data_IF_834651363603
#
_entry.id   IF_834651363603
#
_cell.length_a   1.000
_cell.length_b   1.000
_cell.length_c   1.000
_cell.angle_alpha   90.00
_cell.angle_beta   90.00
_cell.angle_gamma   90.00
#
_symmetry.space_group_name_H-M   'P 1'
#
loop_
_entity.id
_entity.type
_entity.pdbx_description
1 polymer ?
#
# COMPACT_ATOMS: atom_id res chain seq x y z
N UNK A 1 10.87 20.33 -9.47
CA UNK A 1 9.77 18.94 -8.57
C UNK A 1 10.99 18.61 -7.74
N UNK A 2 10.43 18.56 -6.70
CA UNK A 2 11.61 18.36 -5.57
C UNK A 2 11.87 16.86 -5.28
N UNK A 3 12.77 16.53 -4.98
CA UNK A 3 13.22 14.99 -4.63
C UNK A 3 12.19 13.84 -3.75
N UNK A 4 11.64 14.74 -3.10
CA UNK A 4 10.41 14.35 -1.70
C UNK A 4 9.13 13.80 -2.75
N UNK A 5 8.68 15.07 -3.58
CA UNK A 5 7.35 14.65 -4.73
C UNK A 5 7.56 14.34 -5.48
N UNK A 6 9.04 13.48 -5.70
CA UNK A 6 9.50 12.50 -7.14
C UNK A 6 8.87 10.79 -6.08
N UNK A 7 9.27 10.62 -4.82
CA UNK A 7 9.11 9.67 -3.98
C UNK A 7 7.90 9.37 -4.16
N UNK A 8 7.23 10.62 -3.31
CA UNK A 8 5.51 10.62 -3.45
C UNK A 8 4.74 10.22 -4.56
N UNK A 9 5.44 10.71 -6.00
CA UNK A 9 4.70 9.83 -6.90
C UNK A 9 5.41 8.62 -7.46
N UNK A 10 6.17 8.09 -7.18
CA UNK A 10 6.89 6.61 -7.20
C UNK A 10 5.74 5.84 -6.11
N UNK A 11 5.27 6.24 -4.83
CA UNK A 11 4.79 5.26 -4.28
C UNK A 11 3.54 5.48 -4.59
N UNK A 12 2.62 6.78 -4.94
CA UNK A 12 1.44 6.85 -5.65
C UNK A 12 1.43 5.83 -7.13
N UNK A 13 2.33 5.60 -8.01
CA UNK A 13 2.71 4.34 -8.98
C UNK A 13 2.83 3.34 -8.78
N UNK A 14 3.59 2.55 -7.40
CA UNK A 14 3.48 1.29 -6.97
C UNK A 14 1.75 0.84 -6.71
N UNK A 15 1.53 1.69 -5.65
CA UNK A 15 -0.31 1.66 -5.06
C UNK A 15 -1.15 1.44 -6.38
N UNK A 16 -1.00 2.27 -7.46
CA UNK A 16 -1.52 1.77 -8.74
C UNK A 16 -1.52 0.41 -9.57
N UNK A 17 -0.61 0.16 -9.52
CA UNK A 17 -0.05 -1.14 -9.67
C UNK A 17 -0.39 -2.52 -8.93
N UNK A 18 -0.64 -2.16 -7.80
CA UNK A 18 -1.06 -2.79 -6.53
C UNK A 18 -2.52 -2.82 -7.04
N UNK A 19 -3.16 -1.81 -7.14
CA UNK A 19 -4.56 -1.99 -7.34
C UNK A 19 -4.97 -2.71 -8.33
N UNK A 20 -4.52 -2.38 -9.49
CA UNK A 20 -4.27 -2.81 -11.11
C UNK A 20 -4.12 -4.12 -10.95
N UNK A 21 -3.49 -4.92 -9.82
CA UNK A 21 -2.99 -6.30 -9.79
C UNK A 21 -4.36 -7.00 -8.79
N UNK A 22 -4.79 -6.39 -8.41
CA UNK A 22 -6.02 -6.61 -7.75
C UNK A 22 -7.51 -7.29 -8.81
N UNK A 23 -7.90 -5.85 -8.97
CA UNK A 23 -8.68 -5.70 -10.27
C UNK A 23 -8.20 -6.75 -11.46
N UNK A 24 -7.49 -6.55 -12.06
CA UNK A 24 -6.59 -8.10 -13.30
C UNK A 24 -7.74 -9.30 -12.30
N UNK A 25 -7.12 -9.65 -10.99
CA UNK A 25 -6.85 -10.97 -11.04
C UNK A 25 -6.33 -11.82 -11.43
N UNK A 26 -5.10 -10.93 -12.08
CA UNK A 26 -3.96 -11.90 -12.92
C UNK A 26 -2.65 -11.26 -12.46
N UNK A 27 -1.57 -12.14 -12.91
CA UNK A 27 -0.29 -11.23 -12.72
C UNK A 27 -0.12 -9.78 -13.94
N UNK A 28 0.65 -9.64 -13.64
CA UNK A 28 0.83 -8.06 -14.31
C UNK A 28 2.05 -8.43 -15.03
N UNK A 29 3.15 -9.47 -14.84
CA UNK A 29 4.02 -9.60 -15.23
C UNK A 29 4.19 -11.30 -16.17
N UNK A 30 5.41 -11.27 -16.61
CA UNK A 30 5.69 -12.98 -16.73
C UNK A 30 5.69 -13.92 -15.71
N UNK A 31 6.20 -13.78 -15.00
CA UNK A 31 6.30 -14.22 -13.17
C UNK A 31 5.00 -15.16 -12.99
N UNK A 32 3.32 -14.76 -13.32
CA UNK A 32 2.70 -15.37 -13.21
C UNK A 32 2.17 -15.67 -11.60
N UNK A 33 3.03 -15.09 -11.09
CA UNK A 33 2.86 -14.97 -9.28
C UNK A 33 1.97 -13.78 -8.82
N UNK A 34 0.60 -13.46 -8.48
CA UNK A 34 -0.16 -12.60 -8.48
C UNK A 34 0.70 -12.22 -6.73
N UNK A 35 1.01 -13.28 -5.90
CA UNK A 35 0.92 -12.71 -4.55
C UNK A 35 2.27 -12.67 -4.20
N UNK A 36 3.20 -12.91 -5.31
CA UNK A 36 4.79 -12.55 -4.90
C UNK A 36 5.10 -11.31 -5.57
N UNK A 37 4.06 -10.63 -7.12
CA UNK A 37 4.13 -9.42 -7.23
C UNK A 37 3.38 -8.42 -6.38
N UNK A 38 3.02 -8.91 -5.38
CA UNK A 38 1.82 -8.24 -4.48
C UNK A 38 3.04 -7.55 -3.35
N UNK A 39 3.77 -8.68 -3.29
CA UNK A 39 4.65 -8.52 -2.53
C UNK A 39 5.88 -7.43 -2.82
N UNK A 40 6.56 -7.74 -4.06
CA UNK A 40 7.28 -6.57 -4.93
C UNK A 40 6.67 -5.47 -4.13
N UNK A 41 5.29 -4.89 -4.96
CA UNK A 41 4.62 -3.67 -4.94
C UNK A 41 4.72 -3.10 -3.72
N UNK A 42 4.26 -3.74 -2.78
CA UNK A 42 4.30 -3.01 -1.26
C UNK A 42 5.70 -3.46 -0.60
N UNK A 43 6.95 -3.86 -0.93
CA UNK A 43 8.48 -3.74 -0.76
C UNK A 43 8.82 -2.35 -1.34
N UNK A 44 8.22 -2.31 -2.56
CA UNK A 44 8.30 -0.90 -3.44
C UNK A 44 7.81 0.27 -2.72
N UNK A 45 6.46 0.34 -2.36
CA UNK A 45 5.83 1.19 -2.00
C UNK A 45 6.14 1.64 -0.58
N UNK A 46 6.64 0.35 0.31
CA UNK A 46 7.35 0.77 2.10
C UNK A 46 8.16 1.90 2.18
N UNK A 47 9.66 1.50 0.72
CA UNK A 47 10.80 2.02 0.55
C UNK A 47 10.62 3.29 0.17
N UNK A 48 9.59 3.43 -1.00
CA UNK A 48 8.81 5.23 -1.51
C UNK A 48 8.98 5.66 0.10
N UNK A 49 7.99 5.62 0.87
CA UNK A 49 7.39 5.90 1.91
C UNK A 49 8.57 6.56 3.00
N UNK A 50 9.51 5.34 2.90
CA UNK A 50 10.83 5.88 4.06
C UNK A 50 11.71 6.67 2.83
N UNK A 51 12.37 6.77 2.12
CA UNK A 51 12.71 7.44 1.25
C UNK A 51 12.45 8.82 1.27
N UNK A 52 10.86 9.18 0.99
CA UNK A 52 10.67 10.61 1.25
C UNK A 52 10.57 11.30 2.80
N UNK A 53 10.44 10.39 3.68
CA UNK A 53 10.56 10.50 5.24
C UNK A 53 12.14 11.20 5.30
N UNK A 54 13.18 10.20 5.04
CA UNK A 54 14.52 10.74 5.10
C UNK A 54 14.78 12.13 4.15
N UNK A 55 13.99 12.03 3.21
CA UNK A 55 14.64 13.35 2.43
C UNK A 55 14.22 14.80 2.73
N UNK A 56 12.75 13.97 4.06
CA UNK A 56 12.33 15.59 4.82
C UNK A 56 13.27 15.80 5.98
N UNK A 57 14.08 14.70 6.38
CA UNK A 57 15.02 15.09 7.32
C UNK A 57 16.11 16.13 7.29
N UNK A 58 16.43 16.64 6.08
CA UNK A 58 17.39 17.69 5.54
C UNK A 58 16.37 18.95 5.26
N UNK A 59 15.55 18.54 5.23
CA UNK A 59 14.53 20.34 5.42
C UNK A 59 13.95 20.79 6.56
N UNK A 60 12.84 19.85 7.49
CA UNK A 60 12.45 20.03 8.64
C UNK A 60 13.47 19.31 9.83
N UNK A 61 14.34 18.61 9.47
CA UNK A 61 14.85 18.24 10.68
C UNK A 61 14.64 16.72 11.16
N UNK A 62 15.56 16.06 12.17
CA UNK A 62 15.10 14.64 12.39
C UNK A 62 13.84 14.23 13.56
N UNK A 63 14.02 15.34 14.09
CA UNK A 63 13.05 15.20 15.62
C UNK A 63 11.19 15.04 14.83
N UNK A 64 11.02 16.01 14.06
CA UNK A 64 9.47 16.21 13.38
C UNK A 64 9.12 14.89 12.62
N UNK A 65 10.18 14.82 11.58
CA UNK A 65 9.97 12.83 10.66
C UNK A 65 10.11 12.15 11.68
N UNK A 66 10.70 11.85 12.82
CA UNK A 66 10.49 11.06 14.03
C UNK A 66 9.37 10.66 14.76
N UNK A 67 8.61 11.98 14.97
CA UNK A 67 7.54 12.16 15.60
C UNK A 67 6.37 11.56 14.92
N UNK A 68 6.55 12.12 13.33
CA UNK A 68 5.81 11.51 12.22
C UNK A 68 5.50 9.98 12.06
N UNK A 69 7.06 9.18 12.11
CA UNK A 69 7.04 8.09 12.09
C UNK A 69 6.67 6.84 13.04
N UNK A 70 6.68 7.69 14.71
CA UNK A 70 5.69 7.18 15.29
C UNK A 70 4.25 6.76 15.66
N UNK A 71 3.49 7.60 14.82
CA UNK A 71 2.31 7.74 14.50
C UNK A 71 2.27 6.29 13.68
N UNK A 72 3.15 5.89 13.25
CA UNK A 72 2.52 4.60 12.06
C UNK A 72 3.59 3.72 12.46
N UNK A 73 3.69 3.18 13.87
CA UNK A 73 4.99 1.77 13.78
C UNK A 73 4.38 0.93 12.88
N UNK A 74 3.17 0.16 12.71
CA UNK A 74 3.15 -0.39 11.71
C UNK A 74 3.72 -0.38 10.48
N UNK A 75 4.23 0.53 9.67
CA UNK A 75 5.18 1.05 8.35
C UNK A 75 6.69 1.02 8.77
N UNK A 76 7.16 1.75 9.85
CA UNK A 76 8.14 2.12 10.40
C UNK A 76 8.78 1.28 11.17
N UNK A 77 8.37 1.24 12.38
CA UNK A 77 8.57 0.33 13.72
C UNK A 77 9.82 -0.59 13.06
N UNK A 78 11.29 -0.70 13.27
CA UNK A 78 12.33 -1.79 13.51
C UNK A 78 12.13 -2.84 14.52
N UNK A 79 11.96 -4.29 14.21
CA UNK A 79 12.32 -5.41 14.50
C UNK A 79 12.70 -4.60 16.21
N UNK A 80 11.86 -5.27 16.78
CA UNK A 80 12.79 -5.03 18.34
C UNK A 80 13.95 -6.46 18.43
N UNK A 81 14.47 -6.36 19.62
CA UNK A 81 15.68 -7.62 19.65
C UNK A 81 15.59 -8.91 19.94
N UNK A 82 13.55 -9.03 20.00
CA UNK A 82 12.83 -9.64 20.28
C UNK A 82 12.34 -10.47 18.95
N UNK A 83 12.25 -9.75 18.17
CA UNK A 83 11.09 -9.89 17.19
C UNK A 83 9.64 -9.57 17.04
N UNK A 84 8.76 -9.33 18.59
CA UNK A 84 7.93 -9.26 18.64
C UNK A 84 7.13 -7.82 17.90
N UNK A 85 7.64 -7.23 17.52
CA UNK A 85 7.07 -5.88 16.65
C UNK A 85 8.02 -5.60 15.76
N UNK A 86 7.67 -5.94 14.31
CA UNK A 86 8.27 -5.63 12.64
C UNK A 86 7.37 -4.76 12.25
N UNK A 87 7.64 -3.45 12.30
CA UNK A 87 7.09 -2.65 11.21
C UNK A 87 7.12 -3.43 9.65
N UNK A 88 6.33 -3.20 8.96
CA UNK A 88 6.58 -3.74 7.50
C UNK A 88 7.16 -3.89 6.50
N UNK A 89 8.27 -3.03 6.32
CA UNK A 89 9.41 -2.73 5.99
C UNK A 89 10.40 -4.28 6.27
N UNK A 90 10.38 -4.63 7.43
CA UNK A 90 11.32 -5.56 8.16
C UNK A 90 10.66 -6.84 8.63
N UNK A 91 9.33 -7.06 8.37
CA UNK A 91 8.78 -8.43 8.28
C UNK A 91 8.23 -8.57 6.56
N UNK A 92 9.64 -9.68 6.36
CA UNK A 92 9.43 -10.31 5.34
C UNK A 92 8.00 -10.95 4.95
N UNK A 93 7.67 -9.99 3.45
CA UNK A 93 5.67 -9.99 3.63
C UNK A 93 5.54 -11.52 3.10
N UNK A 94 5.01 -12.43 4.07
CA UNK A 94 4.28 -13.53 4.04
C UNK A 94 2.92 -12.74 3.41
N UNK A 95 2.63 -12.21 2.26
CA UNK A 95 1.54 -12.19 1.97
C UNK A 95 0.35 -13.54 1.88
N UNK A 96 -0.10 -13.74 2.98
CA UNK A 96 -1.11 -15.37 2.70
C UNK A 96 -2.30 -14.36 2.15
N UNK A 97 -2.02 -15.58 0.38
CA UNK A 97 -3.38 -15.46 0.00
C UNK A 97 -4.73 -15.89 0.64
N UNK A 98 -5.41 -15.65 1.26
CA UNK A 98 -6.72 -15.88 2.04
C UNK A 98 -7.53 -16.59 0.54
N UNK A 99 -7.88 -17.47 0.05
CA UNK A 99 -8.46 -18.57 -0.75
C UNK A 99 -9.70 -17.95 0.17
N UNK A 100 -10.76 -17.10 -0.42
CA UNK A 100 -12.06 -16.64 -0.16
C UNK A 100 -13.04 -18.46 0.11
N UNK A 101 -12.65 -18.69 1.21
CA UNK A 101 -13.85 -19.69 2.04
C UNK A 101 -14.51 -18.95 2.81
N UNK A 102 -14.89 -17.95 2.91
CA UNK A 102 -15.53 -17.01 3.91
C UNK A 102 -16.75 -17.29 3.72
N UNK A 103 -17.72 -18.42 4.14
CA UNK A 103 -19.29 -18.14 4.27
C UNK A 103 -19.26 -17.61 5.93
N UNK A 104 -19.32 -16.08 5.46
CA UNK A 104 -19.97 -15.19 6.81
C UNK A 104 -19.04 -14.03 6.83
N UNK A 105 -17.72 -13.35 6.28
CA UNK A 105 -17.56 -12.26 6.07
C UNK A 105 -18.68 -10.87 5.62
N UNK A 106 -19.27 -10.54 6.83
CA UNK A 106 -20.12 -9.27 5.89
C UNK A 106 -19.58 -8.29 6.60
N UNK A 107 -18.95 -7.18 5.83
CA UNK A 107 -18.22 -6.04 5.65
C UNK A 107 -19.53 -4.95 6.20
N UNK A 108 -19.28 -5.04 7.68
CA UNK A 108 -20.39 -3.78 8.15
C UNK A 108 -20.36 -2.90 7.65
N UNK A 109 -20.14 -2.18 6.73
CA UNK A 109 -19.94 -1.13 5.78
C UNK A 109 -19.88 -0.86 4.69
N UNK A 110 -20.31 -0.02 3.19
CA UNK A 110 -20.35 -0.11 2.23
C UNK A 110 -19.28 1.22 2.10
N UNK A 111 -18.12 1.25 1.93
CA UNK A 111 -17.24 2.15 1.53
C UNK A 111 -17.52 2.72 0.11
N UNK A 112 -17.96 3.88 0.24
CA UNK A 112 -17.47 4.31 -1.28
C UNK A 112 -16.43 4.54 -1.60
N UNK A 113 -15.79 4.03 -2.75
CA UNK A 113 -13.98 3.96 -3.25
C UNK A 113 -14.36 5.35 -4.33
N UNK A 114 -13.86 6.45 -3.75
CA UNK A 114 -13.80 7.81 -4.93
C UNK A 114 -12.11 7.55 -5.31
N UNK A 115 -11.27 6.86 -5.31
CA UNK A 115 -9.98 6.52 -6.16
C UNK A 115 -10.33 6.36 -7.83
N UNK A 116 -9.08 7.22 -8.35
CA UNK A 116 -9.12 6.91 -9.80
C UNK A 116 -8.79 5.74 -10.30
N UNK A 117 -9.70 5.07 -10.99
CA UNK A 117 -9.27 3.54 -11.48
C UNK A 117 -7.88 3.63 -12.44
N UNK A 118 -7.33 2.90 -12.53
CA UNK A 118 -6.03 2.63 -12.78
C UNK A 118 -5.95 2.71 -14.48
N UNK A 119 -5.10 3.00 -14.66
CA UNK A 119 -5.14 2.82 -16.52
C UNK A 119 -5.04 1.06 -17.04
N UNK A 120 -4.31 0.60 -15.99
CA UNK A 120 -3.79 -0.76 -16.82
C UNK A 120 -5.59 -1.80 -16.62
N UNK A 121 -6.13 -1.61 -16.24
CA UNK A 121 -7.65 -1.79 -15.68
C UNK A 121 -8.68 -2.21 -16.76
N UNK A 122 -8.54 -0.84 -17.55
CA UNK A 122 -9.39 -0.54 -18.35
C UNK A 122 -9.00 -1.12 -19.79
N UNK A 123 -10.45 -2.79 -19.60
CA UNK A 123 -10.27 -3.26 -20.82
C UNK A 123 -10.86 -2.34 -22.13
N UNK A 124 -9.79 -2.81 -23.09
CA UNK A 124 -10.07 -2.47 -24.56
C UNK A 124 -11.57 -3.26 -24.81
N UNK A 125 -12.30 -2.10 -25.28
CA UNK A 125 -13.68 -2.69 -25.58
C UNK A 125 -13.85 -3.98 -26.04
N UNK A 126 -15.04 -4.91 -26.08
CA UNK A 126 -14.96 -5.81 -26.29
C UNK A 126 -15.98 -6.81 -26.06
N UNK A 127 -17.71 -6.85 -25.90
CA UNK A 127 -18.55 -7.81 -25.40
C UNK A 127 -18.70 -7.74 -23.60
N UNK A 128 -19.96 -7.67 -22.89
CA UNK A 128 -20.27 -7.47 -21.88
C UNK A 128 -20.83 -9.03 -21.62
N UNK A 129 -20.05 -9.90 -21.71
CA UNK A 129 -20.33 -11.22 -20.87
C UNK A 129 -20.29 -10.82 -18.92
N UNK A 130 -21.42 -11.22 -18.48
CA UNK A 130 -22.02 -10.86 -17.28
C UNK A 130 -20.55 -11.53 -16.14
N UNK A 131 -19.44 -10.99 -16.08
CA UNK A 131 -18.70 -11.99 -14.98
C UNK A 131 -19.28 -11.33 -13.56
N UNK A 132 -19.74 -12.20 -13.28
CA UNK A 132 -18.95 -12.84 -11.49
C UNK A 132 -17.96 -11.79 -10.94
N UNK A 133 -17.90 -10.92 -10.91
CA UNK A 133 -16.08 -10.26 -10.48
C UNK A 133 -16.09 -10.40 -9.34
N UNK A 134 -15.61 -11.60 -8.64
CA UNK A 134 -14.84 -12.28 -7.76
C UNK A 134 -13.35 -11.23 -7.47
N UNK A 135 -13.94 -10.09 -6.58
CA UNK A 135 -12.37 -9.26 -6.48
C UNK A 135 -11.34 -9.85 -5.57
N UNK A 136 -10.25 -10.03 -6.29
CA UNK A 136 -9.52 -10.61 -5.41
C UNK A 136 -8.77 -9.24 -4.40
N UNK A 137 -8.35 -9.70 -3.10
CA UNK A 137 -7.85 -8.32 -2.42
C UNK A 137 -6.61 -9.08 -1.47
N UNK A 138 -5.37 -8.16 -1.74
CA UNK A 138 -4.81 -8.75 -0.82
C UNK A 138 -4.39 -7.88 0.57
N UNK A 139 -4.59 -8.98 1.44
CA UNK A 139 -4.66 -8.76 2.54
C UNK A 139 -3.51 -8.50 4.24
N UNK A 140 -3.49 -8.25 5.03
CA UNK A 140 -2.68 -8.45 6.32
C UNK A 140 -3.02 -8.41 7.05
N UNK A 141 -2.72 -9.21 8.30
CA UNK A 141 -3.21 -9.57 9.79
C UNK A 141 -2.49 -8.54 10.72
N UNK A 142 -2.65 -7.69 10.87
CA UNK A 142 -2.56 -6.44 11.74
C UNK A 142 -3.21 -6.19 13.45
N UNK A 143 -2.63 -6.72 14.68
CA UNK A 143 -3.48 -6.84 15.79
C UNK A 143 -4.70 -7.55 15.83
N UNK A 144 -4.63 -8.48 15.33
CA UNK A 144 -5.77 -9.36 15.01
C UNK A 144 -7.00 -8.77 14.39
N UNK A 145 -6.65 -8.08 13.57
CA UNK A 145 -7.22 -7.19 12.21
C UNK A 145 -7.00 -7.57 10.90
N UNK A 146 -8.02 -7.96 9.96
CA UNK A 146 -7.53 -8.15 8.81
C UNK A 146 -7.77 -6.82 7.84
N UNK A 147 -6.22 -6.55 7.29
CA UNK A 147 -6.52 -4.82 6.76
C UNK A 147 -6.45 -4.94 5.16
N UNK A 148 -6.56 -4.47 4.45
CA UNK A 148 -6.69 -4.58 2.88
C UNK A 148 -5.23 -3.69 2.32
N UNK A 149 -4.37 -4.45 2.16
CA UNK A 149 -3.27 -3.52 1.51
C UNK A 149 -3.21 -2.24 0.76
N UNK A 150 -3.93 -2.54 -0.36
CA UNK A 150 -4.21 -1.09 -0.72
C UNK A 150 -4.62 0.14 -0.21
N UNK A 151 -5.80 -0.66 0.47
CA UNK A 151 -6.36 0.47 1.94
C UNK A 151 -5.72 1.03 2.28
N UNK A 152 -4.41 0.45 3.12
CA UNK A 152 -3.51 0.71 3.91
C UNK A 152 -2.47 1.37 3.14
N UNK A 153 -1.75 1.05 2.17
CA UNK A 153 -0.99 2.43 1.65
C UNK A 153 -1.59 3.54 1.46
N UNK A 154 -2.92 3.29 0.38
CA UNK A 154 -3.53 4.83 0.01
C UNK A 154 -3.81 5.86 1.24
N UNK A 155 -4.54 5.18 2.76
CA UNK A 155 -4.44 6.07 3.37
C UNK A 155 -3.29 6.48 3.91
N UNK A 156 -2.11 5.68 4.07
CA UNK A 156 -0.61 6.42 4.84
C UNK A 156 -0.11 7.44 3.94
N UNK A 157 -0.22 6.87 2.16
CA UNK A 157 -0.10 7.72 1.33
C UNK A 157 -0.79 9.63 1.46
N UNK A 158 -1.74 8.92 1.71
CA UNK A 158 -2.55 10.55 1.93
C UNK A 158 -1.69 11.54 3.13
N UNK A 159 -1.44 10.44 4.25
CA UNK A 159 -0.79 11.13 5.19
C UNK A 159 0.29 11.63 5.50
N UNK A 160 1.21 11.17 4.27
CA UNK A 160 2.48 11.30 4.08
C UNK A 160 2.32 12.47 3.38
N UNK A 161 1.66 12.46 2.13
CA UNK A 161 1.52 13.67 1.39
C UNK A 161 1.07 15.07 2.07
N UNK A 162 0.29 14.86 2.85
CA UNK A 162 -0.57 16.23 3.90
C UNK A 162 1.14 16.59 5.24
N UNK A 163 1.45 15.51 5.14
CA UNK A 163 2.61 16.12 6.37
C UNK A 163 4.08 16.43 5.27
N UNK A 164 3.87 16.45 3.91
CA UNK A 164 5.00 16.75 3.15
C UNK A 164 4.59 18.41 2.27
N UNK A 165 3.32 18.31 2.12
CA UNK A 165 2.48 19.72 1.76
C UNK A 165 3.05 20.48 3.10
N UNK A 166 2.90 19.87 4.32
CA UNK A 166 2.92 21.23 5.25
C UNK A 166 4.33 21.43 5.80
N UNK A 167 4.93 20.43 5.28
CA UNK A 167 6.83 20.77 5.80
C UNK A 167 7.12 22.10 4.82
N UNK A 168 7.00 22.13 3.33
CA UNK A 168 7.17 23.12 2.38
C UNK A 168 6.77 24.20 3.22
N UNK A 169 6.03 24.80 3.70
CA UNK A 169 4.95 26.37 4.36
C UNK A 169 5.29 26.68 5.46
N UNK A 170 7.02 25.68 5.87
CA UNK A 170 7.05 26.38 6.87
C UNK A 170 9.26 26.97 6.51
#
# INVERSE_FOLDING_TARGET
>A
MNDTDIKLQEALFFIELLEALEKRNDSLTNIADPEREASFLLSAILNSFYSTTELLKETIGNEEVNNFRKMFPLLYNRADKNGEQKGLRNLTVHVKHVEIDYKGFIRKKAKLDFRREPKLTKKKGGSCIGSLNFTHYFYLMFDGELERITDLCYQHYNQLRLFVENSHRH
#
